data_IF_269610978489
#
_entry.id   IF_269610978489
#
_cell.length_a   1.000
_cell.length_b   1.000
_cell.length_c   1.000
_cell.angle_alpha   90.00
_cell.angle_beta   90.00
_cell.angle_gamma   90.00
#
_symmetry.space_group_name_H-M   'P 1'
#
loop_
_entity.id
_entity.type
_entity.pdbx_description
1 polymer ?
#
# COMPACT_ATOMS: atom_id res chain seq x y z
N UNK A 1 27.57 -4.99 4.15
CA UNK A 1 26.10 -4.97 4.26
C UNK A 1 25.50 -3.69 2.65
N UNK A 2 25.02 -4.47 1.71
CA UNK A 2 24.57 -3.94 0.40
C UNK A 2 23.97 -2.61 0.54
N UNK A 3 24.14 -1.23 0.07
CA UNK A 3 23.96 -0.24 -0.03
C UNK A 3 22.69 -0.44 -1.69
N UNK A 4 22.89 -1.56 -2.05
CA UNK A 4 21.77 -1.47 -2.85
C UNK A 4 20.47 -1.86 -2.49
N UNK A 5 20.60 -2.40 -1.45
CA UNK A 5 18.99 -2.81 -1.11
C UNK A 5 18.10 -1.90 -0.36
N UNK A 6 18.91 -0.57 0.37
CA UNK A 6 17.95 -0.04 0.97
C UNK A 6 17.53 0.91 0.14
N UNK A 7 17.50 1.38 -1.42
CA UNK A 7 17.36 2.01 -2.09
C UNK A 7 15.90 2.16 -2.51
N UNK A 8 15.85 0.50 -2.54
CA UNK A 8 14.16 0.14 -3.32
C UNK A 8 13.28 -0.01 -2.52
N UNK A 9 13.89 0.17 -0.87
CA UNK A 9 12.25 0.10 -0.18
C UNK A 9 11.44 1.14 0.21
N UNK A 10 10.15 1.21 -0.28
CA UNK A 10 8.87 1.90 -0.16
C UNK A 10 9.11 3.06 0.89
N UNK A 11 8.80 3.96 1.02
CA UNK A 11 8.80 4.78 1.59
C UNK A 11 6.95 5.17 1.53
N UNK A 12 6.71 6.20 2.93
CA UNK A 12 5.42 6.83 3.12
C UNK A 12 5.41 8.18 1.81
N UNK A 13 6.31 8.34 1.07
CA UNK A 13 6.66 9.41 0.39
C UNK A 13 5.82 9.16 -1.03
N UNK A 14 6.50 7.74 -0.90
CA UNK A 14 5.88 6.54 -2.73
C UNK A 14 4.93 6.39 -2.15
N UNK A 15 4.48 5.99 -1.09
CA UNK A 15 2.62 5.50 -0.85
C UNK A 15 1.80 6.78 -1.17
N UNK A 16 2.27 7.86 -0.69
CA UNK A 16 1.36 9.21 -1.10
C UNK A 16 1.73 9.57 -2.53
N UNK A 17 2.66 9.38 -3.46
CA UNK A 17 3.30 9.69 -4.71
C UNK A 17 2.25 8.62 -5.55
N UNK A 18 2.06 7.48 -5.36
CA UNK A 18 1.45 6.11 -5.56
C UNK A 18 -0.17 6.71 -5.66
N UNK A 19 -0.48 7.32 -4.45
CA UNK A 19 -2.11 7.42 -4.29
C UNK A 19 -2.89 8.78 -5.50
N UNK A 20 -1.43 9.46 -5.19
CA UNK A 20 -1.96 10.72 -6.45
C UNK A 20 -2.18 10.48 -8.03
N UNK A 21 -1.05 9.36 -8.46
CA UNK A 21 -1.30 8.98 -9.62
C UNK A 21 -2.84 8.01 -9.73
N UNK A 22 -3.99 7.46 -8.76
CA UNK A 22 -4.56 6.78 -8.92
C UNK A 22 -4.51 5.67 -9.59
N UNK A 23 -5.37 4.72 -9.62
CA UNK A 23 -5.22 3.40 -9.55
C UNK A 23 -4.79 2.25 -9.43
N UNK A 24 -4.01 2.60 -7.63
CA UNK A 24 -3.39 2.13 -7.35
C UNK A 24 -3.93 0.91 -6.35
N UNK A 25 -3.90 -0.51 -5.69
CA UNK A 25 -4.11 -1.01 -5.13
C UNK A 25 -2.89 -1.41 -4.05
N UNK A 26 -3.53 -1.74 -2.57
CA UNK A 26 -2.53 -2.52 -2.49
C UNK A 26 -3.39 -3.75 -1.21
N UNK A 27 -2.60 -5.37 -1.73
CA UNK A 27 -3.13 -6.15 -0.52
C UNK A 27 -2.29 -6.16 0.86
N UNK A 28 -3.07 -6.44 1.90
CA UNK A 28 -2.19 -6.69 3.04
C UNK A 28 -2.14 -7.71 3.33
N UNK A 29 -1.21 -8.20 4.50
CA UNK A 29 -1.10 -9.59 4.95
C UNK A 29 -1.99 -10.44 5.02
N UNK A 30 -3.56 -9.98 6.02
CA UNK A 30 -4.37 -10.58 5.95
C UNK A 30 -5.46 -10.43 4.58
N UNK A 31 -5.14 -10.38 3.79
CA UNK A 31 -5.49 -10.66 2.66
C UNK A 31 -6.71 -9.16 2.40
N UNK A 32 -7.18 -8.58 2.78
CA UNK A 32 -7.44 -6.99 2.74
C UNK A 32 -7.42 -6.31 1.70
N UNK A 33 -7.89 -5.28 0.75
CA UNK A 33 -7.61 -4.61 -0.48
C UNK A 33 -7.35 -3.36 -0.13
N UNK A 34 -7.00 -2.93 -0.36
CA UNK A 34 -6.42 -0.93 0.27
C UNK A 34 -6.73 -0.47 -1.12
N UNK A 35 -7.43 0.66 -1.52
CA UNK A 35 -7.49 1.37 -2.63
C UNK A 35 -6.49 3.50 -2.10
N UNK A 36 -5.73 3.34 -2.93
CA UNK A 36 -5.14 4.21 -2.06
C UNK A 36 -5.33 5.10 -2.60
N UNK A 37 -5.15 6.46 -2.17
CA UNK A 37 -5.58 8.25 -2.12
C UNK A 37 -4.41 9.18 -2.10
N UNK A 38 -4.02 10.34 -2.37
CA UNK A 38 -2.83 10.91 -2.21
C UNK A 38 -2.44 11.59 -0.62
N UNK A 39 -3.53 10.90 0.10
CA UNK A 39 -3.26 10.93 1.81
C UNK A 39 -3.24 9.66 2.51
N UNK A 40 -4.11 8.94 1.94
CA UNK A 40 -4.25 8.18 2.67
C UNK A 40 -4.83 6.60 2.01
N UNK A 41 -5.59 5.47 2.60
CA UNK A 41 -5.43 4.70 1.49
C UNK A 41 -7.34 4.40 2.31
N UNK A 42 -8.19 3.70 1.40
CA UNK A 42 -9.48 2.86 1.68
C UNK A 42 -9.48 1.79 1.75
N UNK A 43 -10.23 0.97 2.63
CA UNK A 43 -10.87 -0.22 3.27
C UNK A 43 -12.19 -0.37 2.78
N UNK A 44 -12.46 -1.29 2.24
CA UNK A 44 -14.38 -1.91 2.22
C UNK A 44 -14.74 -2.70 3.51
N UNK A 45 -14.90 -2.15 3.67
CA UNK A 45 -15.88 -3.15 4.82
C UNK A 45 -17.26 -2.85 5.37
N UNK A 46 -18.32 -3.89 6.27
CA UNK A 46 -19.58 -3.65 6.80
C UNK A 46 -19.29 -2.70 7.72
N UNK A 47 -20.22 -1.41 7.65
CA UNK A 47 -20.48 -0.48 8.82
C UNK A 47 -21.61 -0.31 8.98
N UNK A 48 -22.19 0.70 9.75
CA UNK A 48 -23.50 1.06 10.17
C UNK A 48 -23.42 2.68 9.65
N UNK A 49 -24.53 2.83 8.70
CA UNK A 49 -24.89 4.12 8.46
C UNK A 49 -26.39 4.96 8.80
N UNK A 50 -26.39 5.46 9.35
CA UNK A 50 -27.86 5.97 9.67
C UNK A 50 -28.45 4.32 10.53
N UNK A 51 -28.47 3.74 10.96
CA UNK A 51 -28.66 2.51 11.63
C UNK A 51 -29.07 1.51 10.68
N UNK A 52 -28.66 1.42 9.23
CA UNK A 52 -28.34 0.38 8.13
C UNK A 52 -26.61 -0.21 7.94
N UNK A 53 -27.21 -1.82 8.21
CA UNK A 53 -25.54 -2.16 7.93
C UNK A 53 -25.43 -2.34 6.21
N UNK A 54 -24.19 -1.06 6.11
CA UNK A 54 -23.91 -1.23 4.82
C UNK A 54 -22.73 -0.88 4.36
N UNK A 55 -21.98 -1.44 3.42
CA UNK A 55 -20.49 -0.78 2.89
C UNK A 55 -19.92 -0.14 2.87
N UNK A 56 -18.76 0.31 3.51
CA UNK A 56 -18.55 1.57 3.62
C UNK A 56 -17.28 1.60 3.33
N UNK A 57 -16.29 2.61 2.95
CA UNK A 57 -15.01 2.49 2.82
C UNK A 57 -14.84 3.41 3.73
N UNK A 58 -13.54 2.97 4.67
CA UNK A 58 -13.08 3.53 5.93
C UNK A 58 -11.76 3.88 5.40
N UNK A 59 -11.13 5.28 5.90
CA UNK A 59 -10.23 5.65 5.74
C UNK A 59 -9.08 4.98 6.90
N UNK A 60 -7.56 4.93 6.24
CA UNK A 60 -6.90 4.46 6.46
C UNK A 60 -5.16 5.11 6.56
N UNK A 61 -4.61 5.84 7.09
CA UNK A 61 -3.48 6.64 7.16
C UNK A 61 -2.10 5.78 6.77
N UNK A 62 -1.29 5.83 5.90
CA UNK A 62 -0.11 5.47 5.54
C UNK A 62 0.59 4.72 6.38
N UNK A 63 0.97 5.55 7.20
CA UNK A 63 1.85 4.84 8.58
C UNK A 63 1.67 3.64 9.19
N UNK A 64 0.01 3.58 9.55
CA UNK A 64 -0.85 2.77 10.16
C UNK A 64 -1.04 1.50 8.66
N UNK A 65 -1.03 1.44 7.91
CA UNK A 65 -1.34 0.56 6.98
C UNK A 65 -0.05 0.20 6.23
N UNK A 66 1.17 0.81 6.64
CA UNK A 66 2.39 0.34 6.05
C UNK A 66 3.00 -0.95 6.07
N UNK A 67 2.97 -1.07 7.68
CA UNK A 67 3.44 -2.70 7.54
C UNK A 67 2.97 -3.68 7.57
N UNK A 68 1.20 -3.75 7.18
CA UNK A 68 0.70 -4.49 6.88
C UNK A 68 0.44 -4.51 5.42
N UNK A 69 1.15 -3.98 4.72
CA UNK A 69 1.36 -4.15 2.72
C UNK A 69 1.68 -5.02 2.63
N UNK A 70 1.21 -5.68 1.91
CA UNK A 70 2.36 -6.88 1.35
C UNK A 70 2.16 -7.00 -0.12
N UNK A 71 1.70 -6.53 -1.05
CA UNK A 71 1.88 -6.16 -2.00
C UNK A 71 1.20 -4.60 -2.79
N UNK A 72 1.50 -3.96 -3.16
CA UNK A 72 0.92 -3.23 -4.30
C UNK A 72 1.21 -2.85 -6.07
N UNK A 73 -0.15 -2.84 -5.92
CA UNK A 73 -0.27 -2.65 -7.90
C UNK A 73 -0.85 -1.57 -8.13
N UNK A 74 0.06 -1.19 -9.13
CA UNK A 74 -0.59 0.04 -10.45
C UNK A 74 -1.21 -0.18 -11.80
N UNK A 75 -2.70 -0.03 -11.54
CA UNK A 75 -3.57 -0.44 -12.86
C UNK A 75 -2.83 -2.49 -13.51
N UNK A 76 -2.93 -2.79 -12.72
CA UNK A 76 -2.57 -4.41 -12.45
C UNK A 76 -0.85 -4.64 -12.79
N UNK A 77 -0.23 -3.76 -12.59
CA UNK A 77 1.40 -3.92 -12.52
C UNK A 77 1.74 -3.72 -10.59
N UNK A 78 2.43 -5.04 -10.63
CA UNK A 78 3.24 -5.32 -9.70
C UNK A 78 4.15 -4.25 -9.32
N UNK A 79 4.19 -2.84 -8.73
CA UNK A 79 5.35 -2.09 -8.66
C UNK A 79 5.78 -2.64 -6.73
N UNK A 80 5.14 -3.18 -6.19
CA UNK A 80 6.45 -3.26 -4.78
C UNK A 80 5.70 -5.03 -3.99
N UNK A 81 6.32 -5.41 -3.51
CA UNK A 81 6.19 -6.46 -2.56
C UNK A 81 7.26 -6.90 -1.26
N UNK A 82 6.24 -7.31 -0.33
CA UNK A 82 7.30 -6.89 0.71
C UNK A 82 8.14 -8.60 0.65
N UNK A 83 8.69 -8.27 1.41
CA UNK A 83 10.38 -9.40 1.43
C UNK A 83 10.77 -9.53 2.63
N UNK A 84 11.30 -10.98 3.38
CA UNK A 84 11.73 -11.53 4.46
C UNK A 84 10.30 -12.07 5.51
N UNK A 85 10.54 -12.15 6.49
CA UNK A 85 9.81 -12.64 7.41
C UNK A 85 10.35 -12.26 8.82
N UNK A 86 8.49 -12.06 9.29
CA UNK A 86 8.74 -11.14 10.81
C UNK A 86 9.08 -9.84 10.70
N UNK A 87 9.91 -9.41 11.99
CA UNK A 87 10.34 -8.33 12.12
C UNK A 87 11.54 -7.76 11.11
N UNK A 88 12.24 -8.76 10.27
CA UNK A 88 12.78 -8.43 9.33
C UNK A 88 12.28 -8.58 7.97
N UNK A 89 11.25 -7.89 7.61
CA UNK A 89 10.36 -7.92 6.44
C UNK A 89 10.16 -6.22 5.98
N UNK A 90 10.53 -6.41 4.75
CA UNK A 90 10.44 -4.83 4.07
C UNK A 90 10.01 -4.60 2.86
N UNK A 91 8.76 -3.70 2.48
CA UNK A 91 8.33 -3.80 1.38
C UNK A 91 8.97 -2.80 -0.08
N UNK A 92 9.45 -3.84 -0.68
CA UNK A 92 10.30 -3.12 -1.39
C UNK A 92 10.07 -3.30 -3.46
N UNK A 93 10.34 -1.77 -3.33
CA UNK A 93 9.47 -1.58 -5.12
C UNK A 93 10.52 -2.71 -6.12
N UNK A 94 9.68 -3.09 -7.23
CA UNK A 94 9.91 -4.28 -8.12
C UNK A 94 10.83 -3.09 -9.24
N UNK A 95 10.85 -2.30 -9.52
CA UNK A 95 10.89 -1.24 -10.60
C UNK A 95 10.36 -1.60 -11.18
N UNK A 96 8.73 -1.59 -11.82
CA UNK A 96 7.97 -2.07 -12.47
C UNK A 96 7.22 -1.24 -12.21
N UNK A 97 6.63 -0.38 -13.57
CA UNK A 97 5.22 0.22 -12.61
C UNK A 97 4.91 1.68 -12.03
N UNK A 98 6.27 1.45 -11.14
CA UNK A 98 6.62 2.87 -10.40
C UNK A 98 8.33 3.21 -10.39
N UNK A 99 8.88 4.40 -10.82
CA UNK A 99 10.35 4.01 -10.28
C UNK A 99 10.71 6.25 -9.72
N UNK A 100 11.17 5.76 -8.63
CA UNK A 100 11.09 6.79 -8.18
C UNK A 100 12.08 7.68 -8.36
N UNK A 101 11.15 9.03 -8.88
CA UNK A 101 12.39 9.99 -9.12
C UNK A 101 12.86 10.07 -8.71
N UNK A 102 14.41 10.54 -8.62
CA UNK A 102 15.51 10.90 -7.73
C UNK A 102 14.99 12.32 -7.63
#
# INVERSE_FOLDING_TARGET
MNQMKRDREVTLADLRTLGRQGGVTARLVDGRTVKFYPRFGTISQKGYIAGTLEEVEVMYDYPNLYSQIRTILSNGVLVARREGTGKKSVLRLTGKGYQRKQ
#
